data_IF_373521009779
#
_entry.id   IF_373521009779
#
_cell.length_a   1.000
_cell.length_b   1.000
_cell.length_c   1.000
_cell.angle_alpha   90.00
_cell.angle_beta   90.00
_cell.angle_gamma   90.00
#
_symmetry.space_group_name_H-M   'P 1'
#
loop_
_entity.id
_entity.type
_entity.pdbx_description
1 polymer ?
#
# COMPACT_ATOMS: atom_id res chain seq x y z
N UNK A 1 -10.62 -13.62 -12.93
CA UNK A 1 -10.91 -14.91 -12.86
C UNK A 1 -10.93 -14.88 -10.70
N UNK A 2 -12.56 -15.68 -10.60
CA UNK A 2 -12.66 -16.01 -8.48
C UNK A 2 -11.68 -17.37 -8.53
N UNK A 3 -10.71 -17.72 -7.84
CA UNK A 3 -9.99 -18.96 -7.44
C UNK A 3 -9.93 -19.42 -6.20
N UNK A 4 -11.06 -19.55 -5.77
CA UNK A 4 -11.67 -19.57 -4.14
C UNK A 4 -11.59 -18.68 -3.68
N UNK A 5 -10.44 -18.54 -2.28
CA UNK A 5 -10.83 -17.26 -1.62
C UNK A 5 -9.49 -16.13 -2.93
N UNK A 6 -8.92 -16.29 -3.40
CA UNK A 6 -8.02 -15.57 -4.78
C UNK A 6 -9.06 -14.73 -5.68
N UNK A 7 -8.38 -13.83 -6.06
CA UNK A 7 -9.21 -12.99 -7.64
C UNK A 7 -7.64 -13.03 -8.67
N UNK A 8 -8.02 -13.46 -9.85
CA UNK A 8 -6.46 -13.00 -10.32
C UNK A 8 -7.22 -12.25 -12.05
N UNK A 9 -6.13 -11.34 -11.90
CA UNK A 9 -6.26 -10.09 -13.34
C UNK A 9 -4.83 -10.11 -13.26
N UNK A 10 -4.97 -9.63 -14.66
CA UNK A 10 -3.95 -8.51 -14.69
C UNK A 10 -4.17 -7.08 -14.36
N UNK A 11 -3.01 -6.41 -13.91
CA UNK A 11 -3.17 -5.11 -13.48
C UNK A 11 -3.63 -4.78 -12.21
N UNK A 12 -3.76 -6.37 -11.04
CA UNK A 12 -4.36 -5.49 -9.90
C UNK A 12 -2.98 -4.35 -9.06
N UNK A 13 -1.60 -4.63 -9.79
CA UNK A 13 -0.96 -3.34 -9.41
C UNK A 13 -1.30 -2.56 -10.52
N UNK A 14 -2.14 -1.26 -10.19
CA UNK A 14 -2.53 -0.67 -8.62
C UNK A 14 -3.80 -0.66 -9.10
N UNK A 15 -4.44 -1.94 -9.42
CA UNK A 15 -6.06 -0.86 -9.66
C UNK A 15 -6.35 -1.52 -8.40
N UNK A 16 -5.97 -2.39 -7.57
CA UNK A 16 -6.73 -3.23 -6.46
C UNK A 16 -7.07 -1.94 -5.40
N UNK A 17 -5.72 -1.16 -5.64
CA UNK A 17 -5.75 0.22 -4.21
C UNK A 17 -6.43 1.16 -4.87
N UNK A 18 -6.66 1.16 -6.13
CA UNK A 18 -7.70 2.28 -6.73
C UNK A 18 -9.11 2.18 -6.28
N UNK A 19 -9.39 0.61 -6.53
CA UNK A 19 -11.00 -0.13 -5.46
C UNK A 19 -11.12 0.32 -4.66
N UNK A 20 -9.94 -0.18 -3.57
CA UNK A 20 -9.58 0.64 -2.49
C UNK A 20 -10.29 1.74 -1.40
N UNK A 21 -9.39 2.61 -2.30
CA UNK A 21 -9.69 4.20 -1.98
C UNK A 21 -10.93 4.58 -2.64
N UNK A 22 -11.64 4.02 -3.79
CA UNK A 22 -13.03 4.51 -3.87
C UNK A 22 -13.66 4.11 -2.73
N UNK A 23 -13.58 2.69 -2.71
CA UNK A 23 -14.48 2.04 -1.56
C UNK A 23 -14.30 3.19 0.11
N UNK A 24 -13.37 3.44 0.25
CA UNK A 24 -13.11 4.06 1.42
C UNK A 24 -13.70 5.33 1.65
N UNK A 25 -13.59 6.33 0.31
CA UNK A 25 -14.21 7.51 0.31
C UNK A 25 -15.87 7.17 0.12
N UNK A 26 -16.14 6.39 -0.39
CA UNK A 26 -17.92 6.19 -0.42
C UNK A 26 -17.92 6.26 1.17
N UNK A 27 -17.31 5.71 1.73
CA UNK A 27 -17.60 4.91 3.35
C UNK A 27 -17.05 6.33 4.32
N UNK A 28 -16.45 7.10 3.67
CA UNK A 28 -15.83 8.53 4.93
C UNK A 28 -17.17 9.30 4.93
N UNK A 29 -17.43 9.44 6.49
CA UNK A 29 -18.45 10.35 6.51
C UNK A 29 -17.62 11.27 7.80
N UNK A 30 -17.98 12.65 7.99
CA UNK A 30 -17.90 13.80 8.57
C UNK A 30 -16.04 13.76 9.40
N UNK A 31 -15.43 13.80 7.33
CA UNK A 31 -13.59 13.40 8.10
C UNK A 31 -13.40 14.81 9.13
N UNK A 32 -12.26 14.66 10.11
CA UNK A 32 -12.10 15.48 11.12
C UNK A 32 -10.95 16.33 10.80
N UNK A 33 -10.29 16.09 9.07
CA UNK A 33 -9.97 17.00 8.45
C UNK A 33 -9.53 16.97 6.82
N UNK A 34 -9.48 18.19 6.16
CA UNK A 34 -9.37 17.94 4.89
C UNK A 34 -8.43 16.45 3.87
N UNK A 35 -9.88 16.02 3.33
CA UNK A 35 -9.00 14.38 2.85
C UNK A 35 -9.01 14.70 1.53
N UNK A 36 -7.75 14.16 1.01
CA UNK A 36 -7.87 14.40 -0.33
C UNK A 36 -7.40 12.83 -0.99
N UNK A 37 -8.18 12.21 -1.56
CA UNK A 37 -8.12 10.98 -2.69
C UNK A 37 -7.42 11.24 -3.95
N UNK A 38 -6.16 10.60 -3.87
CA UNK A 38 -5.31 11.26 -5.20
C UNK A 38 -4.80 9.90 -5.76
N UNK A 39 -5.37 10.00 -7.40
CA UNK A 39 -5.16 8.78 -7.84
C UNK A 39 -4.29 8.81 -9.33
N UNK A 40 -2.62 8.23 -8.69
CA UNK A 40 -1.81 9.48 -9.25
C UNK A 40 -1.51 8.76 -10.80
N UNK A 41 -0.58 9.18 -11.19
CA UNK A 41 -0.49 8.30 -12.91
C UNK A 41 1.52 8.22 -12.68
N UNK A 42 1.74 7.63 -13.65
CA UNK A 42 3.07 7.00 -13.65
C UNK A 42 3.87 6.76 -12.77
N UNK A 43 3.55 5.81 -11.69
CA UNK A 43 4.07 5.50 -10.51
C UNK A 43 4.99 4.37 -11.28
N UNK A 44 4.92 3.61 -11.68
CA UNK A 44 5.64 2.54 -12.75
C UNK A 44 7.28 2.53 -13.43
N UNK A 45 7.11 4.56 -13.57
CA UNK A 45 7.92 5.38 -14.01
C UNK A 45 8.99 6.01 -13.36
N UNK A 46 8.78 5.85 -11.86
CA UNK A 46 9.36 6.52 -11.26
C UNK A 46 9.02 7.72 -10.14
N UNK A 47 7.33 7.07 -9.81
CA UNK A 47 6.67 7.63 -9.10
C UNK A 47 6.11 9.38 -9.36
N UNK A 48 5.90 9.71 -10.39
CA UNK A 48 6.10 11.17 -10.83
C UNK A 48 4.84 11.64 -10.32
N UNK A 49 3.90 11.07 -10.93
CA UNK A 49 2.38 11.66 -10.16
C UNK A 49 2.47 12.15 -8.71
N UNK A 50 2.86 11.15 -7.62
CA UNK A 50 2.98 11.31 -6.47
C UNK A 50 3.78 12.50 -6.35
N UNK A 51 5.49 12.74 -7.13
CA UNK A 51 5.87 14.36 -6.46
C UNK A 51 5.24 15.69 -6.57
N UNK A 52 3.99 15.54 -8.23
CA UNK A 52 3.52 16.91 -7.81
C UNK A 52 2.20 17.18 -7.47
N UNK A 53 1.44 16.06 -7.38
CA UNK A 53 0.87 16.09 -6.53
C UNK A 53 0.61 16.41 -4.48
N UNK A 54 2.04 15.71 -4.48
CA UNK A 54 1.92 16.16 -2.95
C UNK A 54 2.37 17.85 -2.76
N UNK A 55 3.55 18.06 -3.94
CA UNK A 55 4.19 19.91 -4.17
C UNK A 55 2.69 20.25 -4.03
N UNK A 56 1.52 20.04 -4.29
CA UNK A 56 0.26 20.96 -4.88
C UNK A 56 -0.52 20.76 -3.13
N UNK A 57 -1.14 19.96 -2.53
CA UNK A 57 -1.91 19.56 -1.91
C UNK A 57 -0.97 19.85 -0.23
N UNK A 58 0.93 19.48 -0.22
CA UNK A 58 1.30 19.75 1.19
C UNK A 58 0.98 19.09 2.16
N UNK A 59 0.57 17.80 2.28
CA UNK A 59 -0.45 17.25 3.70
C UNK A 59 0.40 17.00 4.55
N UNK A 60 -0.06 17.08 5.43
CA UNK A 60 0.54 17.07 7.36
C UNK A 60 0.72 15.58 7.12
N UNK A 61 0.03 14.57 7.10
CA UNK A 61 -0.14 13.18 6.88
C UNK A 61 -0.56 12.49 5.29
N UNK A 62 -0.01 11.38 5.19
CA UNK A 62 -0.64 10.71 3.88
C UNK A 62 -0.38 9.63 3.95
N UNK A 63 -1.42 8.39 3.26
CA UNK A 63 -0.50 6.86 3.18
C UNK A 63 -0.80 6.74 1.58
N UNK A 64 0.01 6.60 1.20
CA UNK A 64 0.51 4.99 0.10
C UNK A 64 -0.69 3.89 -0.20
N UNK A 65 -1.11 3.60 -0.92
CA UNK A 65 -2.23 2.48 -1.49
C UNK A 65 -1.21 1.93 -2.04
N UNK A 66 -0.68 0.75 -2.14
CA UNK A 66 -0.01 0.07 -2.90
C UNK A 66 -0.18 -1.65 -3.27
N UNK A 67 0.39 -2.33 -3.75
CA UNK A 67 0.49 -3.84 -4.09
C UNK A 67 2.01 -3.87 -3.75
N UNK A 68 2.38 -5.74 -2.99
CA UNK A 68 3.58 -5.66 -2.59
C UNK A 68 3.51 -7.23 -3.09
N UNK A 69 4.93 -7.65 -3.02
CA UNK A 69 5.51 -9.16 -3.19
C UNK A 69 4.72 -10.05 -2.12
N UNK A 70 4.06 -10.35 -2.77
CA UNK A 70 3.79 -12.03 -1.70
C UNK A 70 4.39 -13.26 -2.14
N UNK A 71 5.85 -13.29 -1.39
CA UNK A 71 6.87 -14.46 -2.47
C UNK A 71 6.48 -15.53 -1.19
N UNK A 72 5.20 -16.32 -1.28
CA UNK A 72 5.16 -17.66 -0.37
C UNK A 72 4.22 -18.64 -1.12
N UNK A 73 5.16 -18.64 -2.33
CA UNK A 73 5.21 -19.50 -3.61
C UNK A 73 5.94 -21.17 -2.86
N UNK A 74 5.96 -22.37 -2.99
CA UNK A 74 6.47 -23.54 -3.11
C UNK A 74 7.74 -23.34 -3.68
N UNK A 75 8.56 -23.96 -2.77
CA UNK A 75 10.27 -23.36 -3.21
C UNK A 75 10.73 -22.45 -2.54
N UNK A 76 10.00 -21.22 -2.33
CA UNK A 76 10.35 -19.93 -1.73
C UNK A 76 11.41 -20.00 -0.18
N UNK A 77 12.69 -19.85 -0.36
CA UNK A 77 12.93 -19.87 1.26
C UNK A 77 12.51 -18.92 1.84
N UNK A 78 12.64 -19.00 3.19
CA UNK A 78 11.86 -17.95 4.43
C UNK A 78 12.22 -16.56 4.51
N UNK A 79 13.38 -16.89 4.21
CA UNK A 79 14.07 -15.07 4.26
C UNK A 79 13.79 -14.22 2.78
N UNK A 80 12.98 -15.32 1.98
CA UNK A 80 12.96 -14.27 0.37
C UNK A 80 11.32 -13.79 0.73
N UNK A 81 10.84 -14.43 1.99
CA UNK A 81 9.12 -13.96 1.65
C UNK A 81 8.87 -12.47 2.56
N UNK A 82 8.21 -11.77 1.54
CA UNK A 82 8.38 -10.54 2.48
C UNK A 82 7.01 -10.39 2.87
N UNK A 83 5.83 -10.96 2.20
CA UNK A 83 4.38 -11.05 2.69
C UNK A 83 3.76 -12.27 2.54
N UNK A 84 2.72 -12.76 2.63
CA UNK A 84 1.60 -13.89 2.23
C UNK A 84 0.20 -13.49 2.10
N UNK A 85 -0.03 -14.01 0.44
CA UNK A 85 -1.31 -14.27 0.70
C UNK A 85 -2.28 -14.52 1.81
N UNK A 86 -3.52 -13.91 2.15
CA UNK A 86 -4.69 -14.65 3.07
C UNK A 86 -4.03 -14.17 4.54
N UNK A 87 -2.56 -13.12 4.72
CA UNK A 87 -2.27 -13.02 6.15
C UNK A 87 -2.50 -11.87 6.59
N UNK A 88 -3.36 -10.51 5.99
CA UNK A 88 -3.85 -9.71 5.93
C UNK A 88 -3.46 -8.54 5.22
N UNK A 89 -3.61 -7.19 5.47
CA UNK A 89 -2.73 -6.04 5.02
C UNK A 89 -1.28 -5.85 5.49
N UNK A 90 -0.46 -5.83 4.44
CA UNK A 90 0.97 -5.90 4.87
C UNK A 90 1.00 -3.73 5.38
N UNK A 91 1.61 -3.55 6.75
CA UNK A 91 2.10 -2.14 6.58
C UNK A 91 3.42 -2.15 6.31
N UNK A 92 4.09 -1.40 5.66
CA UNK A 92 4.89 -1.27 5.39
C UNK A 92 5.96 -0.50 6.14
N UNK A 93 6.91 -1.04 6.69
CA UNK A 93 8.15 -0.45 7.09
C UNK A 93 9.23 0.33 6.04
N UNK A 94 9.22 -0.34 5.37
CA UNK A 94 10.54 0.16 4.40
C UNK A 94 10.06 -0.41 3.36
N UNK A 95 11.06 0.31 1.70
CA UNK A 95 10.60 0.02 0.70
C UNK A 95 12.42 0.27 0.53
N UNK A 96 12.63 0.24 -1.10
CA UNK A 96 13.84 0.84 -1.66
C UNK A 96 13.98 2.47 -1.99
N UNK A 97 12.54 2.94 -1.29
CA UNK A 97 12.73 4.55 -1.47
C UNK A 97 12.09 5.17 -0.46
N UNK A 98 11.50 4.86 0.46
CA UNK A 98 11.22 4.98 1.71
C UNK A 98 11.44 4.03 3.25
N UNK A 99 11.45 4.87 4.18
CA UNK A 99 11.34 4.45 5.16
C UNK A 99 10.46 5.38 6.01
N UNK A 100 9.28 4.60 6.38
CA UNK A 100 8.08 5.15 6.66
C UNK A 100 7.89 5.91 8.36
N UNK A 101 7.57 6.67 8.66
CA UNK A 101 7.37 7.66 9.57
C UNK A 101 7.09 6.10 10.67
N UNK A 102 7.86 6.05 11.70
CA UNK A 102 7.64 5.62 13.06
C UNK A 102 6.11 5.77 13.32
N UNK A 103 5.74 7.12 13.86
CA UNK A 103 4.42 7.30 14.41
C UNK A 103 3.42 7.06 13.58
N UNK A 104 3.27 6.75 12.28
CA UNK A 104 2.63 6.52 11.22
C UNK A 104 2.47 5.21 11.24
N UNK A 105 3.36 4.18 11.77
CA UNK A 105 3.79 2.80 11.78
C UNK A 105 3.05 2.48 12.65
N UNK A 106 3.09 2.83 13.78
CA UNK A 106 2.39 2.78 15.30
C UNK A 106 0.83 3.15 15.32
N UNK A 107 0.26 4.06 14.40
CA UNK A 107 -0.83 4.44 14.26
C UNK A 107 -1.49 3.57 13.29
N UNK A 108 -1.11 2.81 12.24
CA UNK A 108 -1.49 1.58 11.22
C UNK A 108 -1.64 0.31 12.33
N UNK A 109 -0.58 -0.15 12.80
CA UNK A 109 -0.36 -0.54 13.72
C UNK A 109 -1.61 -1.28 15.22
N UNK A 110 -1.46 0.18 15.64
CA UNK A 110 -2.71 0.12 16.42
C UNK A 110 -4.19 0.33 16.52
N UNK A 111 -3.89 0.74 14.97
CA UNK A 111 -5.49 0.84 14.52
C UNK A 111 -5.93 -0.15 14.29
N UNK A 112 -5.51 -1.23 13.70
CA UNK A 112 -5.48 -2.37 13.31
C UNK A 112 -5.83 -3.74 14.12
N UNK A 113 -5.41 -3.52 15.42
CA UNK A 113 -5.57 -4.26 16.51
C UNK A 113 -6.52 -4.04 17.34
N UNK A 114 -6.76 -2.34 17.45
CA UNK A 114 -7.72 -1.95 18.06
C UNK A 114 -8.99 -2.73 17.54
N UNK A 115 -9.30 -2.50 16.11
CA UNK A 115 -10.47 -3.01 15.14
C UNK A 115 -10.50 -4.59 14.74
N UNK A 116 -9.31 -5.46 15.51
CA UNK A 116 -9.35 -7.12 14.61
C UNK A 116 -9.01 -6.87 13.68
N UNK A 117 -8.02 -6.13 12.81
CA UNK A 117 -7.67 -6.60 11.60
C UNK A 117 -6.60 -7.04 11.09
N UNK A 118 -6.35 -8.41 10.55
CA UNK A 118 -5.14 -8.98 10.10
C UNK A 118 -4.57 -8.13 9.55
N UNK A 119 -3.09 -7.65 10.09
CA UNK A 119 -2.36 -7.32 9.60
C UNK A 119 -0.53 -7.94 9.67
N UNK A 120 0.62 -7.81 8.36
CA UNK A 120 1.82 -8.10 8.67
C UNK A 120 2.75 -7.18 8.16
N UNK A 121 3.71 -7.42 8.57
CA UNK A 121 4.85 -6.02 8.62
C UNK A 121 5.86 -6.32 6.81
N UNK A 122 6.02 -5.69 6.29
CA UNK A 122 6.33 -5.13 5.28
C UNK A 122 7.87 -4.78 5.33
N UNK A 123 8.76 -5.68 4.54
CA UNK A 123 10.28 -5.10 4.56
C UNK A 123 10.63 -5.42 3.70
N UNK A 124 10.85 -4.71 2.63
CA UNK A 124 10.95 -4.62 0.94
C UNK A 124 12.52 -3.83 0.81
N UNK A 125 13.30 -4.45 0.21
CA UNK A 125 14.80 -3.46 0.33
C UNK A 125 14.81 -3.22 -1.18
N UNK A 126 13.60 -3.50 -1.75
CA UNK A 126 13.77 -2.83 -3.57
C UNK A 126 12.63 -2.21 -3.75
N UNK A 127 12.24 -1.71 -5.15
CA UNK A 127 11.38 -0.78 -4.93
C UNK A 127 10.73 0.14 -4.94
N UNK A 128 9.89 1.13 -4.83
CA UNK A 128 9.24 2.19 -4.29
C UNK A 128 8.08 2.25 -4.41
N UNK A 129 7.33 3.11 -3.62
CA UNK A 129 5.78 3.76 -3.36
C UNK A 129 5.39 5.07 -3.60
N UNK A 130 4.47 5.32 -3.87
CA UNK A 130 3.92 7.06 -3.83
C UNK A 130 4.39 7.79 -2.88
N UNK A 131 4.34 6.92 -1.59
CA UNK A 131 4.67 7.54 -0.29
C UNK A 131 6.24 7.89 0.23
N UNK A 132 7.36 7.55 -1.03
CA UNK A 132 8.29 8.54 -0.65
C UNK A 132 7.87 9.69 -1.19
N UNK A 133 7.57 10.15 -2.22
CA UNK A 133 6.99 11.35 -2.38
C UNK A 133 6.59 12.10 -1.50
N UNK A 134 5.27 11.65 -0.84
CA UNK A 134 4.11 12.18 -0.19
C UNK A 134 5.19 12.54 1.08
N UNK A 135 5.97 11.63 1.21
CA UNK A 135 6.35 12.05 3.17
C UNK A 135 8.20 13.28 2.50
N UNK A 136 8.43 13.29 1.40
CA UNK A 136 9.59 14.25 0.64
C UNK A 136 9.40 15.65 -0.11
N UNK A 137 8.52 15.70 -0.52
CA UNK A 137 7.49 16.58 -1.53
C UNK A 137 7.22 17.74 -0.80
N UNK A 138 6.75 17.27 0.44
CA UNK A 138 6.36 18.40 1.45
C UNK A 138 7.34 19.63 1.79
N UNK A 139 7.49 20.61 2.02
CA UNK A 139 8.46 21.91 2.61
C UNK A 139 8.54 21.55 4.00
N UNK A 140 9.13 20.74 4.58
CA UNK A 140 9.34 20.11 5.86
C UNK A 140 9.25 18.65 5.95
N UNK A 141 8.67 18.11 5.15
CA UNK A 141 7.98 16.54 5.18
C UNK A 141 6.61 16.78 5.59
N UNK A 142 6.31 15.25 5.56
CA UNK A 142 5.20 14.95 5.71
C UNK A 142 5.24 13.40 6.99
N UNK A 143 4.21 13.18 7.73
CA UNK A 143 4.26 11.97 8.24
C UNK A 143 3.56 10.81 7.46
N UNK A 144 3.88 10.32 6.70
CA UNK A 144 4.08 9.22 5.81
C UNK A 144 3.98 7.73 6.07
N UNK A 145 3.01 6.60 6.20
CA UNK A 145 3.20 5.39 5.85
C UNK A 145 2.16 4.77 4.61
N UNK A 146 2.40 3.50 4.41
CA UNK A 146 1.88 2.49 3.68
C UNK A 146 1.13 1.43 3.89
N UNK A 147 0.16 1.09 3.51
CA UNK A 147 -0.75 -0.11 3.28
C UNK A 147 -0.67 -0.68 1.96
N UNK A 148 0.48 -2.01 1.91
CA UNK A 148 0.52 -2.48 1.01
C UNK A 148 -0.45 -4.00 0.73
N UNK A 149 -0.95 -4.09 -0.33
CA UNK A 149 -1.93 -5.45 -0.59
C UNK A 149 -1.29 -6.89 -1.31
N UNK A 150 -0.65 -7.88 -0.02
CA UNK A 150 0.27 -9.08 -0.51
C UNK A 150 -0.62 -9.07 -2.12
N UNK A 151 0.48 -9.20 -3.18
CA UNK A 151 -0.03 -9.55 -4.85
C UNK A 151 1.25 -10.96 -5.05
N UNK A 152 0.81 -11.65 -5.25
CA UNK A 152 1.56 -12.75 -5.97
C UNK A 152 1.41 -12.43 -7.45
N UNK A 153 2.99 -12.77 -8.11
CA UNK A 153 3.33 -12.43 -9.38
C UNK A 153 2.88 -10.75 -9.38
N UNK A 154 3.32 -10.26 -8.81
CA UNK A 154 3.34 -8.63 -9.12
C UNK A 154 4.41 -7.99 -10.64
N UNK A 155 3.81 -7.89 -11.43
CA UNK A 155 4.25 -7.05 -12.34
C UNK A 155 4.24 -7.92 -13.41
N UNK A 156 3.58 -8.83 -13.22
CA UNK A 156 3.43 -10.20 -14.88
C UNK A 156 2.24 -10.17 -15.17
N UNK A 157 1.43 -10.42 -16.12
CA UNK A 157 0.67 -10.78 -17.36
C UNK A 157 -0.84 -11.20 -16.62
N UNK A 158 -0.90 -11.66 -14.86
CA UNK A 158 -1.57 -11.88 -14.38
C UNK A 158 -1.04 -12.30 -12.98
N UNK A 159 -1.91 -11.32 -12.13
CA UNK A 159 -1.47 -11.25 -10.70
C UNK A 159 -2.70 -11.75 -9.96
N UNK A 160 -2.59 -12.13 -8.78
CA UNK A 160 -3.30 -12.81 -7.66
C UNK A 160 -3.05 -11.94 -6.50
N UNK A 161 -4.49 -11.56 -5.74
CA UNK A 161 -4.79 -11.20 -4.48
C UNK A 161 -5.87 -12.12 -3.69
N UNK A 162 -5.50 -12.39 -2.35
CA UNK A 162 -6.27 -12.42 -1.81
C UNK A 162 -7.55 -11.64 -0.87
N UNK A 163 -8.95 -12.15 -1.07
CA UNK A 163 -9.95 -11.51 -0.49
C UNK A 163 -9.84 -10.76 0.66
N UNK A 164 -8.93 -11.71 1.63
CA UNK A 164 -9.04 -11.05 3.17
C UNK A 164 -8.12 -10.13 3.19
N UNK A 165 -7.22 -9.52 2.47
CA UNK A 165 -6.60 -8.80 2.19
C UNK A 165 -6.84 -7.54 2.03
N UNK A 166 -8.09 -7.51 1.19
CA UNK A 166 -8.54 -6.28 0.64
C UNK A 166 -10.35 -5.79 1.57
N UNK A 167 -10.48 -6.61 2.08
CA UNK A 167 -11.74 -6.82 2.95
C UNK A 167 -11.55 -5.58 4.17
#
# INVERSE_FOLDING_TARGET
IEMGDCVNCKSLDNRIAVFILIETIKRLTNPAFDTYAVFTVQEEVGIRGAQVATQKIKPDFGFGLDTTIAYDVPGAAEHEKITSLGSGVAIKILDGSTICDSRMVNFMQNTADKNKINWQHEILTAGGTDTANIQRMTPGGSIAGAFSIPTRHIHQVIEMVHKKDVS
#
